data_IF_191264692496
#
_entry.id   IF_191264692496
#
_cell.length_a   1.000
_cell.length_b   1.000
_cell.length_c   1.000
_cell.angle_alpha   90.00
_cell.angle_beta   90.00
_cell.angle_gamma   90.00
#
_symmetry.space_group_name_H-M   'P 1'
#
loop_
_entity.id
_entity.type
_entity.pdbx_description
1 polymer ?
#
# COMPACT_ATOMS: atom_id res chain seq x y z
N UNK A 1 24.25 -35.58 -21.20
CA UNK A 1 23.64 -34.11 -20.55
C UNK A 1 24.64 -32.73 -21.42
N UNK A 2 25.78 -32.74 -21.62
CA UNK A 2 26.43 -32.03 -22.76
C UNK A 2 25.28 -32.45 -24.03
N UNK A 3 25.34 -33.22 -24.80
CA UNK A 3 24.61 -33.51 -26.15
C UNK A 3 22.99 -32.55 -26.13
N UNK A 4 22.47 -32.76 -24.80
CA UNK A 4 21.42 -31.82 -24.44
C UNK A 4 21.82 -30.38 -24.75
N UNK A 5 22.67 -30.00 -23.56
CA UNK A 5 22.99 -28.87 -23.90
C UNK A 5 23.44 -27.89 -25.05
N UNK A 6 23.87 -28.91 -25.90
CA UNK A 6 24.32 -28.41 -27.31
C UNK A 6 23.26 -28.30 -28.31
N UNK A 7 22.27 -29.27 -28.43
CA UNK A 7 20.59 -29.05 -29.07
C UNK A 7 19.80 -28.20 -28.85
N UNK A 8 19.96 -27.55 -27.16
CA UNK A 8 18.94 -26.26 -26.40
C UNK A 8 19.86 -25.27 -27.30
N UNK A 9 21.14 -25.33 -26.95
CA UNK A 9 21.98 -23.95 -27.51
C UNK A 9 21.61 -23.99 -29.11
N UNK A 10 21.69 -24.72 -30.13
CA UNK A 10 21.49 -24.96 -31.27
C UNK A 10 20.24 -24.27 -31.50
N UNK A 11 19.17 -25.01 -31.00
CA UNK A 11 17.68 -24.96 -31.63
C UNK A 11 17.63 -23.35 -30.89
N UNK A 12 18.01 -22.72 -29.74
CA UNK A 12 18.16 -21.24 -29.49
C UNK A 12 18.67 -20.57 -30.57
N UNK A 13 19.80 -20.54 -30.93
CA UNK A 13 20.37 -19.89 -31.83
C UNK A 13 19.76 -19.97 -33.53
N UNK A 14 19.11 -21.35 -33.81
CA UNK A 14 18.46 -21.26 -35.00
C UNK A 14 17.21 -20.46 -34.60
N UNK A 15 16.45 -20.22 -33.91
CA UNK A 15 15.71 -19.94 -33.56
C UNK A 15 15.51 -17.95 -33.62
N UNK A 16 16.38 -17.83 -32.45
CA UNK A 16 16.85 -16.23 -32.51
C UNK A 16 17.29 -15.76 -34.34
N UNK A 17 18.00 -16.27 -35.28
CA UNK A 17 18.34 -16.17 -36.91
C UNK A 17 16.80 -15.95 -37.39
N UNK A 18 15.89 -16.74 -37.37
CA UNK A 18 14.85 -17.03 -37.80
C UNK A 18 13.88 -15.61 -37.32
N UNK A 19 14.20 -15.61 -36.04
CA UNK A 19 13.12 -14.03 -36.07
C UNK A 19 13.85 -12.76 -35.90
N UNK A 20 15.09 -12.76 -35.78
CA UNK A 20 15.80 -11.67 -35.73
C UNK A 20 16.09 -10.91 -37.55
N UNK A 21 16.65 -12.08 -38.63
CA UNK A 21 17.03 -12.24 -39.70
C UNK A 21 15.93 -11.42 -40.43
N UNK A 22 14.67 -11.54 -40.64
CA UNK A 22 13.55 -10.90 -41.32
C UNK A 22 13.00 -9.43 -40.85
N UNK A 23 13.90 -9.46 -39.84
CA UNK A 23 13.56 -8.17 -38.59
C UNK A 23 14.97 -6.97 -39.37
N UNK A 24 16.17 -7.35 -38.85
CA UNK A 24 17.37 -6.80 -39.66
C UNK A 24 17.02 -6.40 -41.05
N UNK A 25 16.70 -7.50 -42.27
CA UNK A 25 16.60 -7.32 -43.30
C UNK A 25 15.42 -5.97 -44.07
N UNK A 26 14.19 -6.14 -42.93
CA UNK A 26 13.06 -5.36 -43.19
C UNK A 26 13.35 -3.37 -43.03
N UNK A 27 14.35 -3.25 -42.06
CA UNK A 27 15.26 -2.15 -41.93
C UNK A 27 16.23 -1.84 -42.98
N UNK A 28 16.66 -2.96 -43.64
CA UNK A 28 17.74 -2.28 -44.65
C UNK A 28 17.24 -2.58 -46.14
N UNK A 29 18.30 -2.06 -46.49
CA UNK A 29 17.91 -1.83 -48.36
C UNK A 29 17.78 -2.76 -49.02
N UNK A 30 18.09 -4.30 -48.82
CA UNK A 30 17.98 -5.20 -49.40
C UNK A 30 16.71 -6.66 -48.77
N UNK A 31 15.71 -5.97 -48.54
CA UNK A 31 14.51 -6.24 -47.81
C UNK A 31 13.39 -6.79 -49.28
N UNK A 32 13.09 -7.87 -49.07
CA UNK A 32 11.86 -8.55 -49.73
C UNK A 32 11.00 -7.74 -49.75
N UNK A 33 10.15 -8.16 -50.78
CA UNK A 33 8.31 -7.50 -50.37
C UNK A 33 8.33 -7.62 -49.47
N UNK A 34 8.21 -8.93 -48.87
CA UNK A 34 7.68 -9.20 -47.59
C UNK A 34 7.50 -9.47 -46.33
N UNK A 35 9.84 -9.07 -46.16
CA UNK A 35 10.58 -8.19 -45.25
C UNK A 35 10.22 -6.53 -45.04
N UNK A 36 9.64 -6.02 -45.90
CA UNK A 36 9.44 -4.26 -45.79
C UNK A 36 7.99 -4.01 -45.59
N UNK A 37 7.50 -5.11 -45.48
CA UNK A 37 5.68 -4.94 -44.92
C UNK A 37 5.80 -4.80 -43.37
N UNK A 38 6.89 -5.65 -43.03
CA UNK A 38 7.28 -5.89 -41.26
C UNK A 38 7.65 -4.50 -40.53
N UNK A 39 7.94 -3.42 -41.73
CA UNK A 39 8.33 -2.19 -41.28
C UNK A 39 7.02 -1.02 -40.45
N UNK A 40 6.11 -1.41 -40.55
CA UNK A 40 5.37 -0.82 -39.97
C UNK A 40 4.77 -1.86 -38.50
N UNK A 41 4.54 -2.87 -38.55
CA UNK A 41 4.91 -3.34 -37.01
C UNK A 41 5.93 -3.32 -36.54
N UNK A 42 6.81 -2.85 -36.99
CA UNK A 42 8.06 -2.84 -36.38
C UNK A 42 8.43 -1.46 -35.85
N UNK A 43 8.33 -0.51 -36.41
CA UNK A 43 7.83 0.33 -35.93
C UNK A 43 6.31 1.01 -34.68
N UNK A 44 5.18 -0.17 -34.81
CA UNK A 44 4.37 -0.10 -33.87
C UNK A 44 4.83 -0.58 -32.57
N UNK A 45 5.49 -1.55 -32.69
CA UNK A 45 6.48 -2.24 -31.53
C UNK A 45 7.11 -1.57 -30.73
N UNK A 46 8.28 -0.94 -31.68
CA UNK A 46 8.87 -0.07 -30.74
C UNK A 46 8.74 1.21 -30.38
N UNK A 47 7.34 1.95 -30.69
CA UNK A 47 6.58 2.75 -30.37
C UNK A 47 5.86 2.31 -28.89
N UNK A 48 5.95 1.15 -28.95
CA UNK A 48 4.75 0.35 -27.71
C UNK A 48 5.93 0.45 -26.73
N UNK A 49 7.04 -0.73 -27.03
CA UNK A 49 7.89 -0.47 -26.13
C UNK A 49 8.91 0.41 -25.72
N UNK A 50 8.84 1.61 -26.18
CA UNK A 50 9.08 3.02 -26.00
C UNK A 50 8.33 3.69 -24.32
N UNK A 51 6.73 3.51 -24.98
CA UNK A 51 6.43 3.50 -23.99
C UNK A 51 5.90 2.66 -22.79
N UNK A 52 5.44 2.42 -23.10
CA UNK A 52 5.78 0.55 -22.10
C UNK A 52 7.05 1.09 -20.92
N UNK A 53 8.45 0.87 -21.37
CA UNK A 53 9.59 1.29 -20.32
C UNK A 53 9.12 2.48 -19.78
N UNK A 54 8.53 3.68 -20.46
CA UNK A 54 8.51 5.24 -19.89
C UNK A 54 7.70 4.86 -18.72
N UNK A 55 6.21 4.03 -18.85
CA UNK A 55 5.36 3.48 -17.65
C UNK A 55 5.82 2.62 -16.59
N UNK A 56 6.82 1.71 -17.07
CA UNK A 56 7.35 0.88 -15.74
C UNK A 56 8.02 1.58 -15.30
N UNK A 57 9.45 2.81 -15.84
CA UNK A 57 10.28 3.36 -15.01
C UNK A 57 9.43 4.18 -14.32
N UNK A 58 8.04 5.09 -14.33
CA UNK A 58 7.27 6.03 -14.15
C UNK A 58 6.57 4.79 -12.42
N UNK A 59 5.95 4.01 -13.11
CA UNK A 59 5.69 3.29 -11.83
C UNK A 59 6.11 2.68 -10.55
N UNK A 60 7.92 2.33 -11.67
CA UNK A 60 8.63 2.16 -10.33
C UNK A 60 9.08 3.15 -9.69
N UNK A 61 9.44 4.44 -9.95
CA UNK A 61 9.14 5.34 -9.33
C UNK A 61 8.41 5.99 -8.00
N UNK A 62 7.09 5.68 -8.73
CA UNK A 62 5.70 6.31 -7.58
C UNK A 62 5.94 5.24 -6.61
N UNK A 63 6.17 3.65 -6.87
CA UNK A 63 5.62 2.47 -5.88
C UNK A 63 7.12 2.86 -4.63
N UNK A 64 8.18 3.64 -5.56
CA UNK A 64 9.44 3.93 -4.34
C UNK A 64 9.13 5.07 -3.77
N UNK A 65 8.85 6.32 -4.34
CA UNK A 65 8.27 6.95 -3.42
C UNK A 65 6.84 6.92 -2.62
N UNK A 66 5.78 6.03 -2.82
CA UNK A 66 4.74 5.44 -2.01
C UNK A 66 5.16 5.37 -1.15
N UNK A 67 6.17 4.11 -0.86
CA UNK A 67 6.54 3.31 -0.05
C UNK A 67 7.41 4.09 1.28
N UNK A 68 8.23 5.08 0.75
CA UNK A 68 9.05 5.86 1.51
C UNK A 68 8.16 6.62 2.61
N UNK A 69 6.93 7.42 2.07
CA UNK A 69 6.05 7.76 2.47
C UNK A 69 5.07 7.57 3.66
N UNK A 70 4.44 6.00 2.66
CA UNK A 70 4.20 5.15 3.60
C UNK A 70 4.83 4.23 5.05
N UNK A 71 5.81 4.42 5.03
CA UNK A 71 7.12 4.18 6.27
C UNK A 71 6.91 4.71 7.14
N UNK A 72 7.20 6.56 6.48
CA UNK A 72 7.51 7.77 7.23
C UNK A 72 6.02 8.08 7.53
N UNK A 73 4.60 7.69 7.41
CA UNK A 73 3.41 7.62 8.07
C UNK A 73 3.08 6.58 9.42
N UNK A 74 3.89 5.32 8.79
CA UNK A 74 3.68 4.23 9.85
C UNK A 74 4.70 4.87 10.96
N UNK A 75 5.66 5.26 11.08
CA UNK A 75 6.63 5.95 11.94
C UNK A 75 5.63 7.23 12.90
N UNK A 76 5.29 7.95 12.41
CA UNK A 76 4.38 9.04 12.37
C UNK A 76 3.34 8.59 13.42
N UNK A 77 2.67 7.62 13.37
CA UNK A 77 1.61 6.93 14.07
C UNK A 77 1.57 6.38 15.10
N UNK A 78 3.10 5.29 15.06
CA UNK A 78 3.74 5.23 15.90
C UNK A 78 3.97 5.88 17.09
N UNK A 79 4.71 6.87 17.05
CA UNK A 79 4.92 7.52 17.88
C UNK A 79 3.85 9.14 18.35
N UNK A 80 2.65 9.36 17.78
CA UNK A 80 1.34 9.51 17.64
C UNK A 80 1.05 8.61 18.88
N UNK A 81 1.14 7.24 18.67
CA UNK A 81 0.73 6.54 19.48
C UNK A 81 1.28 6.19 21.28
N UNK A 82 2.22 6.45 21.17
CA UNK A 82 3.12 6.49 21.99
C UNK A 82 3.31 7.81 22.71
N UNK A 83 3.16 8.96 22.18
CA UNK A 83 2.86 10.23 22.84
C UNK A 83 1.40 10.34 23.63
N UNK A 84 0.48 9.39 23.05
CA UNK A 84 -1.43 9.46 23.25
C UNK A 84 -0.90 8.71 24.29
N UNK A 85 -0.29 7.23 24.94
CA UNK A 85 -0.08 6.38 25.76
C UNK A 85 0.18 7.20 27.17
N UNK A 86 1.42 8.38 26.77
CA UNK A 86 1.79 9.36 27.64
C UNK A 86 1.11 9.85 28.34
N UNK A 87 0.06 10.43 27.38
CA UNK A 87 -0.45 11.66 27.42
C UNK A 87 -2.03 11.84 28.16
N UNK A 88 -2.67 10.60 27.75
CA UNK A 88 -3.97 10.20 28.17
C UNK A 88 -3.83 10.02 29.85
N UNK A 89 -2.70 9.06 30.41
CA UNK A 89 -2.82 8.79 31.89
C UNK A 89 -2.20 10.45 32.73
N UNK A 90 -1.39 10.86 32.01
CA UNK A 90 -1.22 12.33 32.87
C UNK A 90 -2.04 13.17 32.51
N UNK A 91 -2.67 13.15 31.86
CA UNK A 91 -4.38 13.97 31.45
C UNK A 91 -5.46 13.35 32.64
N UNK A 92 -5.27 12.62 32.94
CA UNK A 92 -6.19 11.96 34.05
C UNK A 92 -5.88 12.13 35.34
N UNK A 93 -4.12 12.02 35.81
CA UNK A 93 -3.93 11.70 37.03
C UNK A 93 -4.44 13.66 36.99
N UNK A 94 -3.61 15.20 36.19
CA UNK A 94 -4.26 15.95 36.43
C UNK A 94 -5.65 16.32 36.77
N UNK A 95 -6.42 15.67 35.89
CA UNK A 95 -7.68 15.66 36.25
C UNK A 95 -8.33 14.89 37.57
N UNK A 96 -7.57 13.85 38.41
CA UNK A 96 -8.40 13.08 39.39
C UNK A 96 -7.73 14.57 40.79
N UNK A 97 -6.64 14.76 40.54
CA UNK A 97 -6.23 16.21 41.24
C UNK A 97 -7.65 17.47 41.29
N UNK A 98 -7.51 17.68 40.25
CA UNK A 98 -8.00 18.82 40.02
C UNK A 98 -9.90 18.76 40.63
N UNK A 99 -10.20 17.56 40.15
CA UNK A 99 -11.79 17.12 40.79
C UNK A 99 -11.86 16.87 42.01
N UNK A 100 -10.73 16.44 43.36
CA UNK A 100 -10.78 16.49 44.54
C UNK A 100 -10.12 17.70 45.35
N UNK A 101 -10.02 19.01 44.48
CA UNK A 101 -8.94 20.33 45.02
C UNK A 101 -10.28 21.44 44.58
N UNK A 102 -11.06 20.89 43.72
CA UNK A 102 -11.98 21.91 43.37
C UNK A 102 -13.48 21.91 44.41
N UNK A 103 -13.55 22.74 45.01
CA UNK A 103 -14.83 23.17 45.99
C UNK A 103 -15.96 23.98 45.32
N UNK A 104 -15.38 24.24 44.59
CA UNK A 104 -16.50 24.92 43.66
C UNK A 104 -17.54 24.34 42.64
N UNK A 105 -19.01 24.01 43.02
CA UNK A 105 -19.76 23.08 42.62
C UNK A 105 -19.99 23.41 41.27
N UNK A 106 -19.94 24.41 40.18
CA UNK A 106 -20.25 25.09 39.28
C UNK A 106 -19.06 24.34 38.24
N UNK A 107 -17.88 24.33 38.71
CA UNK A 107 -16.27 23.61 37.73
C UNK A 107 -16.73 22.23 37.75
N UNK A 108 -17.49 21.59 39.08
CA UNK A 108 -17.64 20.05 39.21
C UNK A 108 -18.73 19.95 38.32
N UNK A 109 -19.77 20.38 37.77
CA UNK A 109 -20.96 20.21 36.76
C UNK A 109 -20.63 19.72 35.62
N UNK A 110 -19.12 21.28 35.32
CA UNK A 110 -18.90 21.38 33.96
C UNK A 110 -17.76 20.52 33.30
N UNK A 111 -17.16 19.59 34.46
CA UNK A 111 -16.11 18.62 34.32
C UNK A 111 -17.07 17.39 34.05
N UNK A 112 -18.04 17.32 34.73
CA UNK A 112 -18.87 15.85 34.50
C UNK A 112 -19.37 16.19 33.24
N UNK A 113 -19.78 16.78 32.42
CA UNK A 113 -20.57 17.19 31.52
C UNK A 113 -19.36 16.80 30.04
N UNK A 114 -18.23 17.49 30.49
CA UNK A 114 -16.91 17.06 29.37
C UNK A 114 -17.21 15.86 29.64
N UNK A 115 -16.80 14.74 30.73
CA UNK A 115 -16.70 13.41 30.77
C UNK A 115 -18.33 12.63 29.80
N UNK A 116 -19.23 13.36 30.07
CA UNK A 116 -20.29 12.54 29.13
C UNK A 116 -19.65 12.73 27.62
N UNK A 117 -19.27 13.88 27.38
CA UNK A 117 -18.91 13.81 25.85
C UNK A 117 -17.85 12.92 25.42
N UNK A 118 -16.91 12.75 26.51
CA UNK A 118 -16.05 12.04 25.79
C UNK A 118 -16.40 10.75 25.48
N UNK A 119 -17.42 10.40 27.03
CA UNK A 119 -17.55 8.89 26.28
C UNK A 119 -18.76 8.92 25.48
N UNK A 120 -19.42 9.86 24.50
CA UNK A 120 -19.75 9.52 23.28
C UNK A 120 -19.04 9.51 22.38
N UNK A 121 -17.86 10.39 22.34
CA UNK A 121 -17.16 10.22 21.49
C UNK A 121 -16.15 8.82 21.46
N UNK A 122 -15.56 8.01 22.57
CA UNK A 122 -15.21 6.58 22.69
C UNK A 122 -16.42 5.97 21.93
N UNK A 123 -17.80 6.47 22.43
CA UNK A 123 -18.79 5.26 21.40
C UNK A 123 -18.47 5.45 20.00
N UNK A 124 -18.66 6.78 19.61
CA UNK A 124 -18.15 6.82 18.38
C UNK A 124 -17.02 6.43 17.54
N UNK A 125 -16.45 6.26 18.45
CA UNK A 125 -14.97 5.54 17.95
C UNK A 125 -15.19 4.03 17.82
N UNK A 126 -15.60 3.62 18.60
CA UNK A 126 -15.60 2.19 18.65
C UNK A 126 -16.93 1.45 17.35
N UNK A 127 -17.91 2.77 16.82
CA UNK A 127 -18.94 2.47 16.31
C UNK A 127 -18.47 2.56 14.83
N UNK A 128 -17.16 3.54 14.33
CA UNK A 128 -16.08 3.84 13.20
C UNK A 128 -15.40 2.48 13.03
N UNK A 129 -14.65 1.93 14.16
CA UNK A 129 -13.66 0.94 14.05
C UNK A 129 -14.48 -0.38 13.53
N UNK A 130 -16.11 -0.67 14.01
CA UNK A 130 -16.61 -1.96 13.52
C UNK A 130 -17.74 -1.56 12.27
N UNK A 131 -17.59 -0.56 11.63
CA UNK A 131 -18.22 -0.23 10.60
C UNK A 131 -16.86 -0.36 9.10
N UNK A 132 -15.31 0.19 9.80
CA UNK A 132 -14.81 0.21 8.88
C UNK A 132 -14.01 -1.63 8.78
N UNK A 133 -13.95 -2.59 9.70
CA UNK A 133 -13.74 -3.50 9.90
C UNK A 133 -14.93 -4.48 9.02
N UNK A 134 -16.21 -4.33 8.87
CA UNK A 134 -17.16 -4.99 8.01
C UNK A 134 -17.05 -4.31 6.81
N UNK A 135 -16.28 -3.05 6.14
CA UNK A 135 -15.76 -2.93 4.84
C UNK A 135 -14.22 -3.44 4.61
N UNK A 136 -13.52 -3.88 5.18
CA UNK A 136 -12.32 -4.61 4.97
C UNK A 136 -12.29 -5.79 4.85
N UNK A 137 -13.83 -6.97 5.73
CA UNK A 137 -13.94 -7.95 5.25
C UNK A 137 -14.64 -8.22 4.61
N UNK A 138 -15.34 -7.09 3.81
CA UNK A 138 -16.41 -7.09 2.56
C UNK A 138 -15.73 -6.71 1.14
N UNK A 139 -14.53 -6.47 1.62
CA UNK A 139 -14.08 -5.54 0.10
C UNK A 139 -13.05 -6.30 -0.71
N UNK A 140 -12.87 -7.92 0.01
CA UNK A 140 -12.48 -9.03 -0.33
C UNK A 140 -10.76 -8.69 -0.83
N UNK A 141 -10.13 -7.81 0.07
CA UNK A 141 -8.53 -7.73 0.43
C UNK A 141 -8.50 -8.89 1.31
N UNK A 142 -6.80 -9.18 1.38
CA UNK A 142 -6.86 -10.35 1.63
C UNK A 142 -5.93 -10.02 3.61
N UNK A 143 -7.19 -9.57 4.06
CA UNK A 143 -6.76 -8.88 5.44
C UNK A 143 -6.28 -9.93 6.21
N UNK A 144 -6.55 -10.97 6.48
CA UNK A 144 -5.75 -12.50 6.82
C UNK A 144 -4.68 -12.55 7.00
N UNK A 145 -3.86 -12.38 5.80
CA UNK A 145 -2.36 -12.78 5.78
C UNK A 145 -1.70 -11.18 6.20
N UNK A 146 -2.24 -10.13 6.28
CA UNK A 146 -1.72 -8.87 6.84
C UNK A 146 -1.72 -8.97 8.13
N UNK A 147 -0.83 -8.61 9.01
CA UNK A 147 -0.73 -8.64 10.61
C UNK A 147 -1.64 -7.41 11.27
N UNK A 148 -1.60 -6.33 10.44
CA UNK A 148 -2.10 -5.13 10.41
C UNK A 148 -3.40 -5.22 10.44
N UNK A 149 -3.98 -5.71 8.96
CA UNK A 149 -5.25 -5.84 9.16
C UNK A 149 -6.02 -7.14 9.68
N UNK A 150 -5.14 -7.52 9.99
CA UNK A 150 -6.05 -8.95 10.79
C UNK A 150 -6.09 -8.34 12.75
N UNK A 151 -5.09 -7.62 13.13
CA UNK A 151 -5.05 -6.87 14.14
C UNK A 151 -6.60 -5.91 14.17
N UNK A 152 -6.69 -4.99 13.21
CA UNK A 152 -7.80 -3.87 13.33
C UNK A 152 -8.99 -4.92 12.93
N UNK A 153 -9.08 -5.82 12.57
CA UNK A 153 -10.33 -6.90 12.34
C UNK A 153 -10.52 -7.70 13.34
N UNK A 154 -9.53 -8.12 14.30
CA UNK A 154 -9.81 -9.31 15.27
C UNK A 154 -9.67 -8.68 16.74
N UNK A 155 -9.38 -7.44 17.04
CA UNK A 155 -8.85 -7.13 18.20
C UNK A 155 -10.19 -6.25 18.65
N UNK A 156 -10.55 -7.70 19.23
CA UNK A 156 -11.73 -7.21 20.00
C UNK A 156 -11.18 -6.77 21.38
N UNK A 157 -12.27 -5.26 20.96
CA UNK A 157 -11.64 -4.30 22.83
C UNK A 157 -13.06 -4.61 23.48
N UNK A 158 -12.49 -6.26 24.29
CA UNK A 158 -13.96 -6.72 24.69
C UNK A 158 -12.58 -7.26 26.01
N UNK A 159 -11.73 -6.55 26.62
CA UNK A 159 -10.89 -6.79 27.90
C UNK A 159 -11.73 -5.56 28.89
N UNK A 160 -12.69 -5.82 29.38
CA UNK A 160 -13.18 -5.34 30.29
C UNK A 160 -14.37 -4.76 31.16
N UNK A 161 -15.57 -4.81 31.46
CA UNK A 161 -16.39 -4.22 32.08
C UNK A 161 -15.96 -4.00 33.51
#
# INVERSE_FOLDING_TARGET
LEARAEYLIRNKVIQNVVISDPILKAVHSNATPAERRLNCLINERDLLSMINSTLTSKLSTLSSDLTETDEANVSLNQRNRDLASILIPLAQELKSQKTDEVSDPKLRLQIQQLDAQNRISIRCKRTMKSITSGIIVGSGIAWANDDNLRDLVMDDEDDGE
#
